data_IF_293815735132
#
_entry.id   IF_293815735132
#
_cell.length_a   1.000
_cell.length_b   1.000
_cell.length_c   1.000
_cell.angle_alpha   90.00
_cell.angle_beta   90.00
_cell.angle_gamma   90.00
#
_symmetry.space_group_name_H-M   'P 1'
#
loop_
_entity.id
_entity.type
_entity.pdbx_description
1 polymer ?
#
# COMPACT_ATOMS: atom_id res chain seq x y z
N UNK A 1 71.16 -21.53 -40.29
CA UNK A 1 70.11 -21.45 -39.28
C UNK A 1 70.31 -20.34 -38.16
N UNK A 2 70.77 -19.41 -37.99
CA UNK A 2 71.30 -18.56 -36.51
C UNK A 2 70.38 -17.23 -36.74
N UNK A 3 69.76 -16.55 -37.88
CA UNK A 3 69.21 -15.41 -38.08
C UNK A 3 67.77 -15.26 -37.86
N UNK A 4 67.38 -16.36 -38.14
CA UNK A 4 65.43 -16.10 -37.80
C UNK A 4 65.50 -16.43 -36.40
N UNK A 5 66.06 -16.83 -35.28
CA UNK A 5 65.64 -17.46 -33.49
C UNK A 5 66.06 -15.42 -33.38
N UNK A 6 66.86 -14.76 -33.75
CA UNK A 6 67.09 -13.10 -32.89
C UNK A 6 65.67 -12.54 -33.39
N UNK A 7 64.97 -12.94 -35.00
CA UNK A 7 64.45 -11.43 -34.97
C UNK A 7 62.66 -11.90 -34.26
N UNK A 8 62.99 -13.35 -33.72
CA UNK A 8 61.37 -13.72 -33.25
C UNK A 8 61.81 -13.25 -31.68
N UNK A 9 62.90 -13.47 -31.39
CA UNK A 9 63.18 -12.94 -29.52
C UNK A 9 63.18 -11.13 -29.64
N UNK A 10 63.35 -10.47 -30.73
CA UNK A 10 63.07 -9.23 -30.60
C UNK A 10 61.92 -8.79 -30.73
N UNK A 11 61.23 -9.85 -31.89
CA UNK A 11 59.37 -9.38 -31.66
C UNK A 11 58.61 -9.37 -30.12
N UNK A 12 59.59 -10.65 -29.78
CA UNK A 12 58.91 -10.36 -28.42
C UNK A 12 59.11 -10.07 -27.64
N UNK A 13 60.10 -9.59 -27.89
CA UNK A 13 60.71 -7.90 -26.69
C UNK A 13 60.02 -6.84 -26.97
N UNK A 14 59.81 -6.60 -28.25
CA UNK A 14 58.69 -5.33 -28.31
C UNK A 14 57.50 -5.53 -27.86
N UNK A 15 56.71 -6.73 -27.48
CA UNK A 15 55.31 -6.51 -27.16
C UNK A 15 55.08 -6.48 -25.46
N UNK A 16 56.11 -5.62 -24.67
CA UNK A 16 56.23 -5.26 -23.83
C UNK A 16 56.67 -3.68 -23.84
N UNK A 17 55.51 -2.94 -24.86
CA UNK A 17 54.90 -1.63 -24.51
C UNK A 17 54.61 -1.62 -23.64
N UNK A 18 55.16 -0.66 -22.28
CA UNK A 18 54.49 0.03 -21.18
C UNK A 18 53.65 0.24 -21.50
N UNK A 19 52.92 -0.46 -21.15
CA UNK A 19 51.11 0.05 -20.16
C UNK A 19 52.00 0.87 -19.22
N UNK A 20 51.65 2.51 -19.19
CA UNK A 20 51.57 2.89 -18.14
C UNK A 20 51.22 2.48 -16.75
N UNK A 21 51.89 1.65 -16.20
CA UNK A 21 51.36 1.27 -14.73
C UNK A 21 51.76 2.70 -13.82
N UNK A 22 50.24 3.34 -14.61
CA UNK A 22 50.06 4.91 -13.24
C UNK A 22 49.46 4.30 -11.90
N UNK A 23 50.42 4.20 -11.16
CA UNK A 23 49.93 3.86 -9.61
C UNK A 23 48.81 3.73 -9.53
N UNK A 24 48.30 3.00 -9.11
CA UNK A 24 46.83 3.19 -8.75
C UNK A 24 46.70 3.37 -7.47
N UNK A 25 46.65 4.91 -7.24
CA UNK A 25 45.98 5.54 -6.13
C UNK A 25 44.86 6.09 -5.77
N UNK A 26 44.66 5.97 -4.78
CA UNK A 26 42.92 6.02 -3.89
C UNK A 26 43.54 6.60 -2.52
N UNK A 27 44.19 6.71 -1.72
CA UNK A 27 44.74 6.88 -0.91
C UNK A 27 44.55 8.92 -0.25
N UNK A 28 43.72 9.05 0.52
CA UNK A 28 43.42 10.39 0.94
C UNK A 28 42.03 10.77 0.24
N UNK A 29 41.31 9.55 -0.24
CA UNK A 29 39.92 10.35 -0.36
C UNK A 29 39.14 9.59 0.38
N UNK A 30 38.17 11.04 0.22
CA UNK A 30 37.00 11.25 0.71
C UNK A 30 36.24 11.33 0.40
N UNK A 31 34.70 11.38 0.45
CA UNK A 31 33.29 11.83 0.15
C UNK A 31 32.77 12.76 0.68
N UNK A 32 33.26 13.79 0.25
CA UNK A 32 32.19 14.85 0.44
C UNK A 32 30.73 14.92 0.96
N UNK A 33 30.12 14.35 -0.08
CA UNK A 33 28.68 14.35 -0.57
C UNK A 33 28.46 12.94 -1.38
N UNK A 34 27.28 12.07 -1.19
CA UNK A 34 26.58 11.23 -1.88
C UNK A 34 25.03 11.44 -1.97
N UNK A 35 24.49 11.59 -2.63
CA UNK A 35 23.08 11.43 -2.98
C UNK A 35 22.53 10.54 -3.83
N UNK A 36 21.54 10.03 -3.47
CA UNK A 36 21.20 9.08 -4.08
C UNK A 36 19.67 8.80 -4.49
N UNK A 37 19.20 9.50 -5.36
CA UNK A 37 17.92 9.08 -6.10
C UNK A 37 17.50 7.83 -6.97
N UNK A 38 16.71 7.46 -6.25
CA UNK A 38 15.58 6.24 -6.73
C UNK A 38 14.35 6.75 -7.07
N UNK A 39 14.15 6.01 -8.76
CA UNK A 39 13.21 6.46 -9.17
C UNK A 39 12.13 5.35 -9.78
N UNK A 40 11.05 5.58 -10.09
CA UNK A 40 10.60 4.43 -11.45
C UNK A 40 11.02 4.71 -12.48
N UNK A 41 11.29 3.81 -13.45
CA UNK A 41 11.75 3.72 -14.91
C UNK A 41 10.65 2.93 -15.80
N UNK A 42 10.88 2.97 -17.15
CA UNK A 42 10.10 1.95 -17.59
C UNK A 42 11.04 0.39 -17.64
N UNK A 43 12.73 1.06 -17.06
CA UNK A 43 13.40 -0.03 -16.94
C UNK A 43 13.51 -0.84 -15.77
N UNK A 44 12.49 -0.47 -15.05
CA UNK A 44 12.84 -1.10 -13.21
C UNK A 44 13.35 0.45 -12.53
N UNK A 45 13.73 0.34 -11.55
CA UNK A 45 14.04 1.03 -10.52
C UNK A 45 15.94 1.95 -11.08
N UNK A 46 15.30 3.13 -11.51
CA UNK A 46 16.61 4.27 -11.65
C UNK A 46 17.31 4.64 -10.61
N UNK A 47 18.60 4.08 -10.17
CA UNK A 47 19.70 5.28 -9.09
C UNK A 47 20.33 5.75 -10.20
N UNK A 48 20.25 7.02 -9.18
CA UNK A 48 21.10 8.09 -10.02
C UNK A 48 21.67 8.90 -8.42
N UNK A 49 22.87 8.39 -8.47
CA UNK A 49 23.85 8.36 -7.37
C UNK A 49 24.89 10.17 -7.48
N UNK A 50 25.15 11.45 -7.33
CA UNK A 50 25.85 12.30 -7.38
C UNK A 50 26.69 11.97 -6.07
N UNK A 51 27.76 11.82 -6.60
CA UNK A 51 29.48 11.60 -5.40
C UNK A 51 30.20 12.47 -5.81
N UNK A 52 30.78 13.24 -5.15
CA UNK A 52 31.76 14.83 -4.76
C UNK A 52 32.60 13.90 -3.64
N UNK A 53 33.90 13.77 -4.40
CA UNK A 53 34.94 13.33 -3.80
C UNK A 53 36.02 14.32 -4.23
N UNK A 54 36.75 14.51 -3.11
CA UNK A 54 37.89 15.09 -2.46
C UNK A 54 39.53 14.65 -2.25
N UNK A 55 40.54 15.33 -2.55
CA UNK A 55 41.76 14.37 -2.16
C UNK A 55 42.11 15.14 -1.06
N UNK A 56 42.48 14.39 0.34
CA UNK A 56 42.89 14.92 0.84
C UNK A 56 44.53 14.41 1.52
N UNK A 57 44.78 14.19 0.25
CA UNK A 57 46.24 13.29 0.90
C UNK A 57 46.86 13.99 -0.17
N UNK A 58 48.81 14.08 -0.26
CA UNK A 58 49.50 15.13 -1.07
C UNK A 58 50.22 14.45 -2.46
N UNK A 59 49.31 12.87 -2.39
CA UNK A 59 49.50 12.41 -3.96
C UNK A 59 48.21 12.82 -5.19
N UNK A 60 48.59 12.05 -6.03
CA UNK A 60 47.11 12.80 -6.79
C UNK A 60 46.25 11.35 -6.93
N UNK A 61 45.27 11.57 -7.14
CA UNK A 61 44.34 10.60 -6.64
C UNK A 61 44.35 9.70 -8.69
N UNK A 62 44.27 8.52 -8.73
CA UNK A 62 44.73 8.27 -10.34
C UNK A 62 43.31 7.25 -10.20
N UNK A 63 42.75 6.41 -9.38
CA UNK A 63 41.87 5.76 -9.55
C UNK A 63 40.69 5.91 -8.22
N UNK A 64 39.70 5.14 -8.88
CA UNK A 64 37.97 5.29 -7.81
C UNK A 64 37.40 4.65 -7.80
N UNK A 65 36.95 4.47 -6.70
CA UNK A 65 36.04 2.54 -6.47
C UNK A 65 34.83 3.34 -5.92
N UNK A 66 33.62 2.56 -6.50
CA UNK A 66 32.50 2.56 -6.27
C UNK A 66 31.70 1.73 -6.32
N UNK A 67 30.95 1.15 -4.87
CA UNK A 67 30.14 -0.07 -4.57
C UNK A 67 28.92 0.26 -5.44
N UNK A 68 28.38 -0.72 -6.58
CA UNK A 68 27.04 -0.90 -6.88
C UNK A 68 26.78 -2.31 -6.19
N UNK A 69 25.03 -2.18 -5.89
CA UNK A 69 24.29 -3.23 -5.58
C UNK A 69 24.34 -4.62 -7.00
N UNK A 70 24.42 -5.25 -6.37
CA UNK A 70 24.39 -6.44 -7.46
C UNK A 70 23.04 -6.52 -8.29
N UNK A 71 22.58 -7.78 -9.25
CA UNK A 71 21.39 -7.64 -9.98
C UNK A 71 21.06 -6.42 -10.45
N UNK A 72 22.00 -5.33 -11.31
CA UNK A 72 21.52 -4.14 -11.88
C UNK A 72 21.15 -4.83 -13.44
N UNK A 73 19.56 -4.57 -14.11
CA UNK A 73 19.65 -5.25 -15.07
C UNK A 73 20.41 -4.96 -16.60
N UNK A 74 21.06 -3.29 -16.57
CA UNK A 74 22.00 -2.46 -17.67
C UNK A 74 23.87 -2.34 -17.08
N UNK A 75 24.60 -2.66 -17.84
CA UNK A 75 26.00 -2.11 -17.41
C UNK A 75 25.08 -0.84 -16.61
N UNK A 76 26.18 -0.45 -14.90
CA UNK A 76 26.23 1.05 -14.56
C UNK A 76 26.53 1.71 -15.25
N UNK A 77 26.21 2.80 -15.27
CA UNK A 77 26.83 4.43 -16.46
C UNK A 77 27.56 5.16 -15.21
N UNK A 78 28.81 5.16 -15.41
CA UNK A 78 29.49 6.34 -14.70
C UNK A 78 30.38 7.33 -15.28
N UNK A 79 29.89 8.83 -14.91
CA UNK A 79 30.14 9.76 -15.95
C UNK A 79 30.79 10.67 -15.06
N UNK A 80 32.27 11.34 -15.45
CA UNK A 80 32.56 12.90 -14.60
C UNK A 80 31.75 14.09 -14.87
N UNK A 81 31.20 14.57 -14.33
CA UNK A 81 30.23 15.82 -14.44
C UNK A 81 30.56 16.90 -15.07
N UNK A 82 31.63 16.99 -14.88
CA UNK A 82 32.24 18.63 -15.29
C UNK A 82 32.83 18.40 -16.97
N UNK A 83 33.34 17.35 -17.30
CA UNK A 83 33.92 17.02 -18.67
C UNK A 83 32.55 15.84 -19.59
N UNK A 84 31.48 15.32 -19.11
CA UNK A 84 30.91 14.62 -19.49
C UNK A 84 31.77 13.52 -19.96
N UNK A 85 32.70 13.35 -19.53
CA UNK A 85 33.54 11.89 -19.88
C UNK A 85 32.84 10.61 -19.35
N UNK A 86 32.73 9.80 -20.09
CA UNK A 86 32.10 8.22 -19.15
C UNK A 86 33.45 7.68 -19.17
N UNK A 87 33.27 6.91 -17.85
CA UNK A 87 34.87 6.49 -17.13
C UNK A 87 34.87 4.58 -17.39
N UNK A 88 35.46 4.26 -18.04
CA UNK A 88 35.91 2.94 -17.53
C UNK A 88 36.19 2.32 -16.65
N UNK A 89 35.11 1.46 -16.01
CA UNK A 89 35.30 0.30 -15.41
C UNK A 89 35.75 -1.00 -15.54
N UNK A 90 36.50 -1.28 -14.36
CA UNK A 90 37.21 -2.95 -13.96
C UNK A 90 36.25 -3.44 -12.63
N UNK A 91 35.25 -4.21 -13.16
CA UNK A 91 34.18 -4.67 -12.42
C UNK A 91 34.80 -6.09 -11.60
N UNK A 92 34.58 -5.73 -9.79
CA UNK A 92 35.05 -7.04 -9.36
C UNK A 92 34.18 -6.89 -7.88
N UNK A 93 33.22 -7.82 -8.28
CA UNK A 93 31.93 -8.15 -7.76
C UNK A 93 31.19 -7.36 -7.78
N UNK A 94 30.48 -6.34 -6.72
CA UNK A 94 30.02 -4.98 -6.42
C UNK A 94 30.86 -3.73 -6.55
N UNK A 95 32.24 -4.11 -6.80
CA UNK A 95 32.81 -2.97 -6.65
C UNK A 95 33.34 -2.73 -8.73
N UNK A 96 33.24 -1.18 -9.05
CA UNK A 96 33.57 -0.49 -10.34
C UNK A 96 34.68 0.32 -9.77
N UNK A 97 35.74 -0.02 -9.95
CA UNK A 97 36.84 0.01 -9.98
C UNK A 97 37.23 1.13 -11.38
N UNK A 98 37.58 2.75 -11.46
CA UNK A 98 37.63 3.54 -12.77
C UNK A 98 39.41 4.24 -12.57
N UNK A 99 40.02 4.00 -14.02
CA UNK A 99 41.00 4.15 -13.39
C UNK A 99 41.23 5.74 -14.43
N UNK A 100 41.08 7.04 -13.46
CA UNK A 100 40.83 8.13 -14.26
C UNK A 100 41.92 8.77 -15.16
N UNK A 101 43.46 8.39 -14.95
CA UNK A 101 43.83 8.58 -15.65
C UNK A 101 43.97 7.96 -17.06
N UNK A 102 43.53 6.90 -17.39
CA UNK A 102 43.06 6.39 -18.48
C UNK A 102 42.32 7.19 -19.22
N UNK A 103 41.58 8.38 -18.62
CA UNK A 103 40.53 9.46 -19.54
C UNK A 103 41.16 10.97 -19.62
N UNK A 104 42.40 10.93 -19.01
CA UNK A 104 43.41 12.08 -18.42
C UNK A 104 42.68 12.74 -17.46
N UNK A 105 42.20 12.60 -16.84
CA UNK A 105 41.50 12.96 -15.18
C UNK A 105 42.70 12.40 -14.05
N UNK A 106 42.30 13.24 -13.14
CA UNK A 106 43.36 13.26 -11.23
C UNK A 106 43.11 13.82 -10.83
N UNK A 107 42.85 13.58 -9.78
CA UNK A 107 42.26 14.75 -8.32
C UNK A 107 43.74 15.31 -7.69
N UNK A 108 43.96 16.43 -8.31
CA UNK A 108 45.54 16.83 -7.36
C UNK A 108 45.05 17.08 -5.59
N UNK A 109 45.89 17.05 -4.58
CA UNK A 109 45.87 17.16 -3.89
C UNK A 109 44.96 18.55 -3.38
N UNK A 110 44.00 18.70 -2.32
CA UNK A 110 42.75 19.37 -2.13
C UNK A 110 42.10 19.31 -3.26
N UNK A 111 41.78 18.69 -4.04
CA UNK A 111 41.00 19.07 -5.17
C UNK A 111 40.24 18.44 -5.20
N UNK A 112 39.11 18.00 -6.19
CA UNK A 112 37.66 17.56 -5.95
C UNK A 112 36.94 17.35 -7.33
N UNK A 113 36.26 16.56 -7.62
CA UNK A 113 35.70 15.68 -8.77
C UNK A 113 34.12 15.39 -8.56
N UNK A 114 33.11 15.55 -8.87
CA UNK A 114 32.08 15.12 -9.33
C UNK A 114 31.68 13.97 -10.13
N UNK A 115 31.02 12.98 -9.51
CA UNK A 115 30.86 11.19 -10.30
C UNK A 115 29.34 11.26 -10.64
N UNK A 116 28.41 11.22 -11.41
CA UNK A 116 27.47 10.88 -11.71
C UNK A 116 27.35 9.48 -12.23
N UNK A 117 26.43 8.67 -10.91
CA UNK A 117 26.39 7.15 -11.18
C UNK A 117 24.80 6.61 -11.60
N UNK A 118 24.47 6.22 -12.73
CA UNK A 118 23.21 5.52 -13.25
C UNK A 118 22.88 4.44 -13.51
N UNK A 119 22.16 3.68 -12.97
CA UNK A 119 22.47 2.16 -12.87
C UNK A 119 20.23 1.93 -12.53
N UNK A 120 20.32 0.51 -13.04
CA UNK A 120 19.16 -0.22 -13.27
C UNK A 120 18.85 -1.12 -11.77
N UNK A 121 17.54 -1.68 -10.94
CA UNK A 121 17.74 -2.18 -10.12
C UNK A 121 15.81 -2.78 -10.64
N UNK A 122 16.00 -4.50 -10.49
CA UNK A 122 14.56 -4.73 -11.02
C UNK A 122 14.05 -4.04 -9.95
N UNK A 123 12.30 -3.96 -10.91
CA UNK A 123 11.05 -3.07 -10.20
C UNK A 123 10.73 -3.92 -8.93
N UNK A 124 11.29 -4.77 -8.93
CA UNK A 124 10.94 -6.15 -7.33
C UNK A 124 11.86 -5.84 -6.39
N UNK A 125 12.64 -5.07 -6.55
CA UNK A 125 13.19 -5.06 -5.50
C UNK A 125 12.75 -4.50 -4.62
N UNK A 126 13.42 -4.73 -3.35
CA UNK A 126 12.72 -4.29 -1.96
C UNK A 126 13.58 -3.30 -1.12
N UNK A 127 14.72 -3.72 -1.39
CA UNK A 127 15.98 -3.14 -0.63
C UNK A 127 17.17 -2.30 -1.39
N UNK A 128 17.50 -1.20 -1.16
CA UNK A 128 18.50 -0.62 -1.78
C UNK A 128 19.52 -0.98 -0.91
N UNK A 129 20.47 -1.69 -1.46
CA UNK A 129 21.90 -1.72 -0.52
C UNK A 129 23.05 -1.20 -0.88
N UNK A 130 23.71 -0.51 -0.02
CA UNK A 130 24.88 0.35 -0.32
C UNK A 130 26.40 -0.38 0.50
N UNK A 131 27.03 -0.40 0.39
CA UNK A 131 28.87 -0.51 0.84
C UNK A 131 29.46 1.23 0.54
N UNK A 132 29.72 1.74 1.71
CA UNK A 132 30.71 2.89 1.32
C UNK A 132 31.98 2.55 1.45
N UNK A 133 32.61 2.70 0.22
CA UNK A 133 34.28 2.22 0.45
C UNK A 133 35.57 3.52 0.59
N UNK A 134 34.62 4.85 0.83
CA UNK A 134 35.54 6.13 1.53
C UNK A 134 34.89 7.04 2.39
N UNK A 135 35.67 6.74 3.76
CA UNK A 135 34.85 8.17 4.52
C UNK A 135 33.55 9.10 3.81
N UNK A 136 32.76 9.38 4.77
CA UNK A 136 31.96 10.35 3.50
C UNK A 136 31.35 10.54 4.81
N UNK A 137 31.32 12.50 4.33
CA UNK A 137 30.73 13.34 4.94
C UNK A 137 29.53 13.44 5.26
N UNK A 138 28.83 13.44 3.87
CA UNK A 138 27.09 13.69 3.83
C UNK A 138 26.75 12.14 3.12
N UNK A 139 25.75 11.79 3.38
CA UNK A 139 25.51 10.52 2.89
C UNK A 139 23.81 10.28 2.60
N UNK A 140 22.77 10.17 1.87
CA UNK A 140 21.44 11.00 1.42
C UNK A 140 20.82 9.58 0.53
N UNK A 141 19.39 8.95 0.60
CA UNK A 141 18.89 8.23 -0.07
C UNK A 141 17.25 9.09 -0.25
N UNK A 142 16.89 9.57 -1.31
CA UNK A 142 15.52 10.00 -1.23
C UNK A 142 15.04 8.81 -2.72
N UNK A 143 13.89 8.46 -2.31
CA UNK A 143 12.89 8.02 -3.37
C UNK A 143 11.52 8.75 -3.79
N UNK A 144 11.64 8.82 -4.94
CA UNK A 144 10.64 9.91 -5.94
C UNK A 144 9.56 8.68 -6.21
N UNK A 145 8.45 8.97 -5.50
CA UNK A 145 7.36 8.38 -6.03
C UNK A 145 6.13 9.62 -6.43
N UNK A 146 5.83 9.37 -7.92
CA UNK A 146 5.19 10.52 -8.47
C UNK A 146 5.44 11.85 -7.59
N UNK A 147 5.05 12.95 -7.53
CA UNK A 147 5.49 14.22 -7.31
C UNK A 147 5.81 14.54 -5.89
N UNK A 148 5.93 14.06 -5.31
CA UNK A 148 6.50 13.50 -3.83
C UNK A 148 7.27 12.72 -2.95
N UNK A 149 8.72 14.01 -3.06
CA UNK A 149 9.92 12.96 -2.98
C UNK A 149 9.95 12.41 -1.56
N UNK A 150 10.15 10.73 -1.02
CA UNK A 150 10.16 10.57 0.01
C UNK A 150 11.81 10.24 0.67
N UNK A 151 12.10 10.91 1.58
CA UNK A 151 13.49 10.71 2.25
C UNK A 151 13.61 9.28 3.05
N UNK A 152 14.71 8.38 2.49
CA UNK A 152 14.68 7.43 3.16
C UNK A 152 15.82 7.08 4.16
N UNK A 153 16.84 8.05 4.00
CA UNK A 153 17.88 8.14 4.96
C UNK A 153 18.52 9.15 4.36
N UNK A 154 19.30 9.96 5.54
CA UNK A 154 19.97 10.68 5.90
C UNK A 154 21.45 9.92 7.16
N UNK A 155 22.32 10.60 6.48
CA UNK A 155 23.70 10.34 7.55
C UNK A 155 24.84 11.40 7.78
N UNK A 156 25.57 11.52 8.45
CA UNK A 156 26.61 12.42 8.20
C UNK A 156 27.89 11.50 8.66
N UNK A 157 29.11 12.18 8.90
CA UNK A 157 30.44 11.33 9.00
C UNK A 157 30.34 10.11 9.20
N UNK A 158 29.63 9.40 8.30
CA UNK A 158 29.85 7.69 7.48
C UNK A 158 31.51 7.66 7.22
N UNK A 159 31.85 6.49 8.58
CA UNK A 159 33.42 6.03 8.44
C UNK A 159 33.46 4.71 7.67
N UNK A 160 34.41 4.77 6.96
CA UNK A 160 35.07 3.42 6.12
C UNK A 160 35.58 2.81 6.94
N UNK A 161 35.61 1.47 6.79
CA UNK A 161 36.26 0.78 8.03
C UNK A 161 36.57 -0.68 6.84
N UNK A 162 37.85 -0.84 6.33
CA UNK A 162 38.31 -1.52 4.97
C UNK A 162 37.95 -3.40 5.32
N UNK A 163 37.67 -3.22 6.08
CA UNK A 163 37.73 -4.62 7.45
C UNK A 163 36.18 -5.37 7.25
N UNK A 164 35.40 -4.28 7.60
CA UNK A 164 34.01 -4.38 8.19
C UNK A 164 33.08 -4.59 6.98
N UNK A 165 32.50 -5.91 6.54
CA UNK A 165 31.44 -5.25 5.52
C UNK A 165 29.98 -4.89 5.78
N UNK A 166 30.08 -3.55 6.59
CA UNK A 166 29.24 -3.11 6.73
C UNK A 166 27.77 -2.12 5.98
N UNK A 167 27.44 -3.05 4.97
CA UNK A 167 25.83 -2.07 4.35
C UNK A 167 24.56 -1.68 5.23
N UNK A 168 24.74 -0.92 4.26
CA UNK A 168 23.60 -0.27 4.56
C UNK A 168 22.31 -0.62 3.69
N UNK A 169 21.64 -1.32 4.54
CA UNK A 169 20.17 -1.50 3.82
C UNK A 169 19.20 -0.90 3.89
N UNK A 170 18.26 0.08 3.05
CA UNK A 170 17.17 0.50 3.06
C UNK A 170 16.20 0.24 2.45
N UNK A 171 15.26 0.31 3.24
CA UNK A 171 13.73 -0.53 2.47
C UNK A 171 13.09 0.68 1.79
N UNK A 172 13.11 0.19 0.30
CA UNK A 172 12.11 1.39 -0.39
C UNK A 172 10.63 1.31 -0.47
N UNK A 173 10.13 0.02 -0.20
CA UNK A 173 8.68 0.27 0.14
C UNK A 173 8.35 0.39 1.40
N UNK A 174 7.62 1.27 2.09
CA UNK A 174 7.18 0.91 3.32
C UNK A 174 5.89 0.21 3.20
N UNK A 175 5.51 -0.74 3.47
CA UNK A 175 3.75 -1.29 3.65
C UNK A 175 3.13 -0.42 4.68
N UNK A 176 2.45 0.44 4.21
CA UNK A 176 1.43 1.58 4.89
C UNK A 176 0.18 1.76 4.06
N UNK A 177 0.25 0.59 3.29
CA UNK A 177 -1.09 -0.15 3.42
C UNK A 177 -1.37 -0.60 4.53
N UNK A 178 -1.97 -0.02 5.62
CA UNK A 178 -2.68 -0.82 6.98
C UNK A 178 -3.55 -1.99 5.96
N UNK A 179 -3.18 -2.86 5.83
CA UNK A 179 -4.28 -4.16 5.13
C UNK A 179 -5.68 -3.65 5.79
N UNK A 180 -6.44 -3.00 4.71
CA UNK A 180 -7.92 -2.65 5.15
C UNK A 180 -8.80 -3.95 5.99
N UNK A 181 -8.56 -3.95 7.30
CA UNK A 181 -9.22 -4.93 8.04
C UNK A 181 -10.28 -5.80 7.27
N UNK A 182 -9.69 -6.76 6.61
CA UNK A 182 -11.39 -7.64 6.30
C UNK A 182 -12.02 -7.86 7.48
N UNK A 183 -11.44 -8.37 8.05
CA UNK A 183 -12.04 -8.46 9.76
C UNK A 183 -12.98 -7.86 10.18
N UNK A 184 -12.31 -6.33 10.23
CA UNK A 184 -13.20 -4.82 11.04
C UNK A 184 -14.25 -5.43 9.60
N UNK A 185 -13.99 -4.79 8.57
CA UNK A 185 -15.57 -4.37 7.24
C UNK A 185 -16.76 -5.48 7.52
N UNK A 186 -15.81 -7.00 7.68
CA UNK A 186 -16.71 -8.08 8.37
C UNK A 186 -17.94 -7.80 9.58
N UNK A 187 -16.98 -7.21 10.49
CA UNK A 187 -17.73 -7.14 11.87
C UNK A 187 -18.43 -5.56 11.46
N UNK A 188 -18.06 -4.77 10.60
CA UNK A 188 -18.70 -3.65 10.74
C UNK A 188 -20.38 -3.62 9.52
N UNK A 189 -19.92 -4.53 9.01
CA UNK A 189 -21.25 -5.09 8.10
C UNK A 189 -22.33 -6.07 9.03
N UNK A 190 -21.75 -7.15 9.71
CA UNK A 190 -22.21 -8.04 10.53
C UNK A 190 -23.32 -6.69 11.43
N UNK A 191 -22.70 -6.45 12.25
CA UNK A 191 -23.45 -5.18 13.10
C UNK A 191 -24.63 -4.73 12.32
N UNK A 192 -24.11 -4.00 11.20
CA UNK A 192 -25.12 -3.28 10.57
C UNK A 192 -26.77 -4.12 10.75
N UNK A 193 -26.54 -5.25 9.87
CA UNK A 193 -27.68 -6.34 9.61
C UNK A 193 -27.63 -6.70 11.01
N UNK A 194 -27.57 -6.38 12.65
CA UNK A 194 -28.34 -7.28 14.06
C UNK A 194 -28.92 -5.85 14.29
N UNK A 195 -28.31 -4.63 13.73
CA UNK A 195 -29.17 -3.00 14.18
C UNK A 195 -30.42 -3.05 13.02
N UNK A 196 -30.17 -4.09 11.26
CA UNK A 196 -31.23 -3.91 10.70
C UNK A 196 -32.48 -4.97 11.20
N UNK A 197 -31.92 -6.00 11.97
CA UNK A 197 -33.12 -7.04 12.37
C UNK A 197 -33.67 -6.50 13.46
N UNK A 198 -32.76 -6.22 14.46
CA UNK A 198 -33.47 -5.65 15.73
C UNK A 198 -34.75 -4.36 15.35
N UNK A 199 -34.51 -3.38 14.75
CA UNK A 199 -35.60 -2.74 13.85
C UNK A 199 -36.78 -3.07 13.54
N UNK A 200 -36.55 -4.43 12.53
CA UNK A 200 -37.86 -5.34 12.05
C UNK A 200 -38.82 -5.66 13.26
N UNK A 201 -38.23 -6.31 14.14
CA UNK A 201 -38.51 -6.99 15.27
C UNK A 201 -38.85 -6.08 16.05
N UNK A 202 -38.67 -4.96 16.31
CA UNK A 202 -39.71 -3.62 16.88
C UNK A 202 -41.02 -3.26 16.30
N UNK A 203 -40.63 -2.70 14.93
CA UNK A 203 -41.38 -2.47 14.08
C UNK A 203 -42.45 -3.67 14.06
N UNK A 204 -42.72 -4.79 14.04
CA UNK A 204 -43.42 -5.63 14.30
C UNK A 204 -44.33 -6.07 15.67
N UNK A 205 -43.45 -6.03 16.65
CA UNK A 205 -43.87 -5.37 17.66
C UNK A 205 -44.76 -4.40 17.97
N UNK A 206 -44.60 -3.42 17.72
CA UNK A 206 -45.56 -2.36 17.26
C UNK A 206 -46.40 -2.48 16.71
N UNK A 207 -46.94 -2.95 15.39
CA UNK A 207 -47.60 -3.21 14.70
C UNK A 207 -48.48 -4.38 15.18
N UNK A 208 -47.95 -5.62 16.07
CA UNK A 208 -49.16 -6.71 16.52
C UNK A 208 -49.60 -5.80 18.14
N UNK A 209 -49.35 -4.74 19.00
CA UNK A 209 -49.72 -4.13 19.84
C UNK A 209 -50.78 -3.32 19.45
N UNK A 210 -51.13 -2.18 18.27
CA UNK A 210 -51.68 -1.44 17.81
C UNK A 210 -52.85 -1.77 17.72
N UNK A 211 -53.21 -3.25 17.48
CA UNK A 211 -54.10 -4.37 16.71
C UNK A 211 -54.97 -4.91 18.15
N UNK A 212 -54.96 -4.36 19.31
CA UNK A 212 -55.62 -4.97 20.44
C UNK A 212 -56.09 -3.77 21.19
N UNK A 213 -55.99 -2.43 20.89
CA UNK A 213 -55.94 -1.44 21.77
C UNK A 213 -57.20 -0.27 20.85
N UNK A 214 -57.81 -0.79 20.12
CA UNK A 214 -58.89 0.42 19.77
C UNK A 214 -59.60 -0.16 20.90
N UNK A 215 -60.02 0.75 22.09
CA UNK A 215 -60.97 0.81 23.00
C UNK A 215 -62.22 0.59 22.38
N UNK A 216 -62.87 -0.45 21.57
CA UNK A 216 -64.56 0.24 21.07
C UNK A 216 -65.22 1.03 22.25
N UNK A 217 -65.49 1.92 21.77
CA UNK A 217 -66.18 3.37 22.47
C UNK A 217 -67.62 2.85 23.08
N UNK A 218 -68.60 3.49 23.95
CA UNK A 218 -69.84 3.06 24.57
C UNK A 218 -70.13 3.22 23.50
N UNK A 219 -69.74 4.22 22.91
CA UNK A 219 -70.95 4.30 21.84
C UNK A 219 -70.94 3.74 20.16
N UNK A 220 -69.67 3.24 20.14
CA UNK A 220 -69.69 1.87 19.11
C UNK A 220 -70.57 0.67 19.40
N UNK A 221 -70.02 0.39 20.77
CA UNK A 221 -70.93 -1.12 21.17
C UNK A 221 -72.40 -0.60 21.19
N UNK A 222 -72.75 0.28 21.91
CA UNK A 222 -74.54 0.81 21.80
C UNK A 222 -75.07 0.67 20.53
N UNK A 223 -74.32 1.07 19.25
CA UNK A 223 -74.75 1.14 17.74
C UNK A 223 -74.84 -0.22 17.28
N UNK A 224 -73.65 -0.84 18.09
CA UNK A 224 -73.28 -2.32 17.42
C UNK A 224 -74.40 -3.31 17.78
N UNK A 225 -74.95 -3.12 19.22
CA UNK A 225 -76.17 -3.85 19.88
C UNK A 225 -77.69 -3.39 19.54
N UNK A 226 -77.36 -2.24 19.20
CA UNK A 226 -78.71 -2.10 18.53
C UNK A 226 -78.45 -2.53 16.87
N UNK A 227 -77.93 -2.44 16.11
CA UNK A 227 -77.84 -2.99 15.19
C UNK A 227 -78.08 -4.73 14.93
N UNK A 228 -77.05 -5.28 15.68
CA UNK A 228 -77.37 -6.35 16.22
C UNK A 228 -78.89 -7.27 16.29
N UNK A 229 -79.44 -6.68 17.47
CA UNK A 229 -80.89 -7.05 17.44
C UNK A 229 -81.70 -6.40 16.84
N UNK A 230 -81.86 -5.22 15.38
CA UNK A 230 -82.46 -5.33 14.31
C UNK A 230 -82.51 -6.09 13.54
N UNK A 231 -81.06 -6.46 12.72
CA UNK A 231 -81.27 -7.76 12.43
C UNK A 231 -81.49 -9.05 12.58
N UNK A 232 -81.26 -9.65 14.14
CA UNK A 232 -81.69 -10.48 14.81
C UNK A 232 -83.30 -10.14 14.01
N UNK A 233 -84.41 -9.07 14.38
CA UNK A 233 -85.58 -9.43 14.25
C UNK A 233 -86.14 -9.36 12.99
N UNK A 234 -84.95 -9.02 11.70
CA UNK A 234 -85.81 -9.11 10.66
C UNK A 234 -85.22 -10.25 9.86
N UNK A 235 -84.09 -11.10 10.60
CA UNK A 235 -84.42 -12.52 10.50
C UNK A 235 -85.41 -13.40 10.64
N UNK A 236 -86.09 -13.04 12.01
CA UNK A 236 -87.12 -13.44 12.46
C UNK A 236 -88.53 -13.14 11.32
N UNK A 237 -88.18 -11.94 10.85
CA UNK A 237 -89.10 -11.79 9.83
C UNK A 237 -89.31 -12.65 8.31
N UNK A 238 -87.59 -12.48 8.15
CA UNK A 238 -87.60 -13.53 7.09
C UNK A 238 -87.57 -15.23 7.38
N UNK A 239 -87.71 -15.51 7.82
CA UNK A 239 -88.23 -17.24 8.44
C UNK A 239 -89.42 -17.04 8.63
N UNK A 240 -90.38 -16.15 9.33
CA UNK A 240 -91.50 -16.26 9.40
C UNK A 240 -92.19 -16.03 7.97
N UNK A 241 -91.75 -15.31 7.04
CA UNK A 241 -92.13 -15.32 5.44
C UNK A 241 -91.69 -16.29 4.51
N UNK A 242 -90.99 -17.35 5.21
CA UNK A 242 -90.43 -19.06 4.66
C UNK A 242 -89.75 -18.70 3.26
N UNK A 243 -88.74 -17.18 3.44
CA UNK A 243 -87.92 -16.65 2.74
C UNK A 243 -86.79 -17.63 3.33
N UNK A 244 -86.26 -18.05 4.20
CA UNK A 244 -85.09 -18.65 4.82
C UNK A 244 -85.90 -19.83 5.28
N UNK A 245 -84.79 -21.07 4.98
CA UNK A 245 -84.63 -22.42 5.29
C UNK A 245 -84.30 -22.47 7.13
N UNK A 246 -85.26 -23.65 7.96
CA UNK A 246 -85.13 -23.25 9.21
C UNK A 246 -83.77 -24.19 9.68
N UNK A 247 -82.76 -23.98 8.67
CA UNK A 247 -81.04 -24.35 9.27
C UNK A 247 -80.11 -23.26 9.23
N UNK A 248 -80.87 -22.72 8.05
CA UNK A 248 -80.33 -21.01 7.81
C UNK A 248 -80.44 -20.56 9.03
N UNK A 249 -81.64 -20.43 9.64
CA UNK A 249 -81.98 -19.29 10.06
C UNK A 249 -81.82 -19.84 11.58
N UNK A 250 -81.70 -21.22 12.03
CA UNK A 250 -81.14 -21.36 13.41
C UNK A 250 -79.02 -21.39 13.70
N UNK A 251 -78.25 -21.58 12.56
CA UNK A 251 -77.03 -21.36 12.43
C UNK A 251 -76.83 -19.73 12.40
N UNK A 252 -77.86 -18.77 11.90
CA UNK A 252 -77.81 -17.44 11.60
C UNK A 252 -77.85 -16.44 13.02
N UNK A 253 -78.93 -17.48 13.43
CA UNK A 253 -79.21 -16.63 14.70
C UNK A 253 -78.43 -16.80 15.78
N UNK A 254 -77.90 -18.04 16.42
CA UNK A 254 -77.55 -18.34 17.41
C UNK A 254 -75.79 -17.50 17.27
N UNK A 255 -75.34 -17.55 15.54
CA UNK A 255 -74.06 -16.66 15.95
C UNK A 255 -74.37 -15.13 16.42
N UNK A 256 -75.56 -14.65 15.43
CA UNK A 256 -75.78 -12.85 15.98
C UNK A 256 -76.41 -13.09 17.71
N UNK A 257 -76.89 -13.75 18.31
CA UNK A 257 -77.28 -13.85 19.53
C UNK A 257 -75.88 -13.64 20.24
N UNK A 258 -75.31 -15.12 19.82
CA UNK A 258 -73.61 -14.91 20.87
C UNK A 258 -72.74 -13.51 20.78
N UNK A 259 -72.94 -12.89 19.37
CA UNK A 259 -72.49 -11.48 19.52
C UNK A 259 -73.00 -10.69 19.83
N UNK A 260 -74.85 -10.48 20.05
CA UNK A 260 -75.26 -9.41 20.63
C UNK A 260 -74.88 -9.40 22.34
N UNK A 261 -75.02 -10.90 22.98
CA UNK A 261 -74.33 -11.18 24.10
C UNK A 261 -72.92 -10.67 24.41
N UNK A 262 -72.36 -10.91 23.85
CA UNK A 262 -70.68 -10.51 23.87
C UNK A 262 -70.55 -9.29 24.00
N UNK A 263 -71.05 -8.39 23.23
CA UNK A 263 -71.38 -6.73 22.97
C UNK A 263 -72.15 -6.03 24.52
N UNK A 264 -73.72 -6.73 25.02
CA UNK A 264 -74.18 -6.37 26.12
C UNK A 264 -72.88 -6.82 27.24
N UNK A 265 -72.58 -8.10 27.50
CA UNK A 265 -71.37 -8.22 28.83
C UNK A 265 -70.26 -6.74 28.35
N UNK A 266 -69.64 -6.46 27.15
CA UNK A 266 -68.68 -6.04 27.18
C UNK A 266 -69.26 -3.70 27.45
N UNK A 267 -70.10 -4.01 27.05
CA UNK A 267 -71.20 -2.73 27.75
C UNK A 267 -71.11 -3.03 29.48
N UNK A 268 -71.39 -3.96 30.10
CA UNK A 268 -72.02 -3.60 31.23
C UNK A 268 -70.68 -3.60 32.29
N UNK A 269 -69.83 -4.30 31.49
CA UNK A 269 -68.02 -4.54 32.02
C UNK A 269 -67.75 -2.61 31.65
N UNK A 270 -68.12 -2.12 31.00
CA UNK A 270 -67.76 -0.60 31.04
C UNK A 270 -68.90 0.35 31.85
N UNK A 271 -69.53 0.14 32.54
CA UNK A 271 -70.39 0.45 33.28
C UNK A 271 -70.26 0.48 35.12
N UNK A 272 -69.47 -0.47 35.15
CA UNK A 272 -69.04 -0.79 36.49
C UNK A 272 -67.56 0.25 37.06
#
# INVERSE_FOLDING_TARGET
MKKTGVIILIALMTFIILFPSGSANDTGVIVDQEIVIISLSNKGLQVDETIIVTNTGDENVTTLRFWIQQNTQEAPKIIEKQSGKELNTITTENIRTCNLSASNLSIVSSGSLTILLTYYLPATEQNFIKTLLYNTTSFSVTYKEGETPRNLFQGEHLLYVPDTNTALQIRLYNPTESPLNITLLIIAFLIVIIVLALLLLLFKKQRSKTKKTIAESEETLTTKKTLLLSLLKDLEKQYRAQSISDETYNKIKDEYKQQAVDAMKKLDDLKK
#
